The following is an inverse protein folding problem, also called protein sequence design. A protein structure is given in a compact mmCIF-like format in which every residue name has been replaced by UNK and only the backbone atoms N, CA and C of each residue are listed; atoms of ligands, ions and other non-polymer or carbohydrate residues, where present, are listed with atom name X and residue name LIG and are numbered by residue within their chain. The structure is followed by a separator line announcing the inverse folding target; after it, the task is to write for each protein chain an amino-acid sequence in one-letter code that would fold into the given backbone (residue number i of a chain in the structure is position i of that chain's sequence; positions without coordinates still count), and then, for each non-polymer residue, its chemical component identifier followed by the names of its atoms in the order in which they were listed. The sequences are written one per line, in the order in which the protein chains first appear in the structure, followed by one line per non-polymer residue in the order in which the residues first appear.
data_IF_414056014100
#
_entry.id   IF_414056014100
#
_cell.length_a   1.000
_cell.length_b   1.000
_cell.length_c   1.000
_cell.angle_alpha   90.00
_cell.angle_beta   90.00
_cell.angle_gamma   90.00
#
_symmetry.space_group_name_H-M   'P 1'
#
loop_
_entity.id
_entity.type
_entity.pdbx_description
1 polymer ?
#
# COMPACT_ATOMS: atom_id res chain seq x y z
N UNK A 1 24.37 10.92 -0.76
CA UNK A 1 24.59 9.69 -0.83
C UNK A 1 23.19 9.24 -0.17
N UNK A 2 22.54 8.38 -1.47
CA UNK A 2 20.90 7.75 -1.12
C UNK A 2 21.60 6.78 0.02
N UNK A 3 20.59 6.73 1.05
CA UNK A 3 20.51 5.74 1.90
C UNK A 3 20.32 4.27 1.74
N UNK A 4 20.77 3.13 1.73
CA UNK A 4 20.85 1.90 1.42
C UNK A 4 19.04 1.42 1.94
N UNK A 5 18.97 0.74 1.33
CA UNK A 5 17.37 0.58 1.53
C UNK A 5 17.28 -1.23 1.37
N UNK A 6 16.75 -1.67 2.35
CA UNK A 6 16.53 -2.77 2.67
C UNK A 6 14.95 -3.20 2.95
N UNK A 7 14.19 -3.85 1.78
CA UNK A 7 13.12 -4.39 2.00
C UNK A 7 12.90 -5.91 2.87
N UNK A 8 12.17 -5.62 3.37
CA UNK A 8 11.58 -7.01 4.52
C UNK A 8 10.34 -7.48 4.83
N UNK A 9 9.80 -7.95 5.11
CA UNK A 9 8.46 -8.52 6.11
C UNK A 9 8.41 -8.00 7.00
N UNK A 10 7.71 -7.17 7.34
CA UNK A 10 7.05 -6.88 8.84
C UNK A 10 7.24 -7.83 10.01
N UNK A 11 8.13 -7.02 10.76
CA UNK A 11 7.88 -8.17 12.33
C UNK A 11 6.90 -7.40 13.31
N UNK A 12 6.39 -8.20 14.13
CA UNK A 12 6.07 -7.19 15.59
C UNK A 12 6.41 -5.78 15.77
N UNK A 13 7.96 -6.08 16.13
CA UNK A 13 8.07 -4.55 16.45
C UNK A 13 8.03 -3.75 16.01
N UNK A 14 7.82 -4.14 14.33
CA UNK A 14 7.36 -2.86 13.52
C UNK A 14 6.17 -1.76 13.84
N UNK A 15 5.21 -2.24 14.43
CA UNK A 15 4.07 -2.44 14.40
C UNK A 15 3.63 -0.98 14.66
N UNK A 16 4.25 -0.33 15.99
CA UNK A 16 3.98 0.84 16.50
C UNK A 16 4.72 2.37 15.93
N UNK A 17 5.93 2.10 14.81
CA UNK A 17 6.57 2.55 14.10
C UNK A 17 5.10 2.88 12.42
N UNK A 18 4.91 1.92 12.32
CA UNK A 18 4.31 2.20 11.00
C UNK A 18 2.30 2.91 11.18
N UNK A 19 2.24 2.61 12.76
CA UNK A 19 0.89 3.11 13.18
C UNK A 19 1.43 4.55 13.34
N UNK A 20 2.59 5.07 14.00
CA UNK A 20 2.60 6.26 13.95
C UNK A 20 3.20 7.29 12.71
N UNK A 21 3.52 6.30 11.17
CA UNK A 21 3.95 6.48 9.97
C UNK A 21 2.43 6.83 9.31
N UNK A 22 1.85 6.29 9.41
CA UNK A 22 0.57 6.34 9.01
C UNK A 22 -0.36 7.07 9.85
N UNK A 23 -0.76 7.52 10.78
CA UNK A 23 -1.25 8.46 11.51
C UNK A 23 -0.67 9.53 11.11
N UNK A 24 0.26 10.16 10.67
CA UNK A 24 1.29 11.34 10.27
C UNK A 24 0.63 11.62 8.83
N UNK A 25 -0.21 10.94 8.20
CA UNK A 25 -0.95 11.15 6.84
C UNK A 25 -1.80 10.92 6.94
N UNK A 26 -2.48 10.08 8.25
CA UNK A 26 -3.73 10.01 8.43
C UNK A 26 -4.42 11.22 9.15
N UNK A 27 -3.83 12.38 10.07
CA UNK A 27 -4.20 13.74 10.07
C UNK A 27 -4.44 14.72 9.16
N UNK A 28 -3.85 14.29 7.53
CA UNK A 28 -3.33 15.17 6.88
C UNK A 28 -4.82 14.96 5.68
N UNK A 29 -5.96 13.73 6.36
CA UNK A 29 -6.66 13.17 5.16
C UNK A 29 -6.20 12.19 3.98
N UNK A 30 -4.80 12.05 4.03
CA UNK A 30 -4.12 11.51 3.18
C UNK A 30 -4.10 9.96 3.00
N UNK A 31 -4.27 9.31 4.01
CA UNK A 31 -4.77 7.83 4.08
C UNK A 31 -5.63 7.38 5.79
N UNK A 32 -6.08 6.53 5.53
CA UNK A 32 -6.92 5.89 6.65
C UNK A 32 -5.91 5.31 7.93
N UNK A 33 -5.84 5.69 9.25
CA UNK A 33 -5.76 5.32 10.78
C UNK A 33 -5.73 3.93 10.73
N UNK A 34 -4.84 3.27 11.25
CA UNK A 34 -4.82 2.21 11.42
C UNK A 34 -4.27 1.55 13.09
N UNK A 35 -4.77 0.90 13.51
CA UNK A 35 -4.43 1.07 15.02
C UNK A 35 -3.43 -0.39 15.19
N UNK A 36 -2.49 0.34 16.60
CA UNK A 36 -1.60 -1.38 16.54
C UNK A 36 -2.27 -2.39 16.84
N UNK A 37 -3.04 -3.00 17.17
CA UNK A 37 -3.99 -4.09 17.09
C UNK A 37 -4.06 -4.28 15.92
N UNK A 38 -4.88 -3.85 14.84
CA UNK A 38 -4.90 -3.96 13.59
C UNK A 38 -3.48 -3.98 12.46
N UNK A 39 -2.71 -3.22 13.02
CA UNK A 39 -1.48 -3.76 11.61
C UNK A 39 -0.71 -4.94 12.51
N UNK A 40 -1.03 -5.59 13.93
CA UNK A 40 -0.40 -6.62 13.79
C UNK A 40 -1.68 -7.89 13.77
N UNK A 41 -2.73 -7.62 13.95
CA UNK A 41 -3.63 -8.54 13.33
C UNK A 41 -3.02 -9.04 11.33
N UNK A 42 -3.18 -7.80 10.97
CA UNK A 42 -2.55 -8.26 9.51
C UNK A 42 -0.93 -7.95 8.82
N UNK A 43 -0.16 -8.75 10.33
CA UNK A 43 0.65 -7.96 9.87
C UNK A 43 1.40 -8.86 8.58
N UNK A 44 0.95 -9.95 8.31
CA UNK A 44 1.77 -10.73 7.51
C UNK A 44 1.50 -10.17 5.85
N UNK A 45 0.78 -9.15 5.94
CA UNK A 45 0.25 -8.16 4.22
C UNK A 45 1.35 -7.04 4.30
N UNK A 46 2.00 -7.04 5.88
CA UNK A 46 3.12 -5.63 5.55
C UNK A 46 4.37 -5.86 5.18
N UNK A 47 4.85 -5.08 4.32
CA UNK A 47 6.12 -4.18 3.99
C UNK A 47 6.99 -3.18 4.53
N UNK A 48 8.14 -3.83 5.17
CA UNK A 48 8.79 -2.39 5.39
C UNK A 48 9.79 -2.13 4.63
N UNK A 49 10.44 -0.67 4.34
CA UNK A 49 11.66 -0.83 4.38
C UNK A 49 11.89 0.34 5.53
N UNK A 50 13.48 -0.64 5.10
CA UNK A 50 14.47 -0.01 6.52
C UNK A 50 15.88 0.63 6.08
N UNK A 51 16.45 1.23 6.58
CA UNK A 51 17.72 1.45 6.57
C UNK A 51 18.75 0.53 7.02
N UNK A 52 20.13 0.60 6.88
CA UNK A 52 21.37 -0.21 7.73
C UNK A 52 20.86 -0.29 9.26
N UNK A 53 20.78 0.62 9.86
CA UNK A 53 19.92 0.45 11.09
C UNK A 53 18.62 0.34 11.87
N UNK A 54 17.96 -0.52 10.66
CA UNK A 54 16.49 -0.82 10.74
C UNK A 54 16.03 0.18 10.88
N UNK A 55 15.81 1.49 10.88
CA UNK A 55 15.28 2.59 11.04
C UNK A 55 14.22 2.45 9.77
N UNK A 56 13.08 2.92 10.52
CA UNK A 56 11.43 2.34 9.28
C UNK A 56 11.79 3.95 8.46
N UNK A 57 12.00 3.33 6.86
CA UNK A 57 12.29 4.51 6.09
C UNK A 57 10.32 4.38 5.25
N UNK A 58 9.46 3.66 5.43
CA UNK A 58 8.78 3.45 4.09
C UNK A 58 7.72 1.99 5.05
N UNK A 59 6.71 1.96 4.42
CA UNK A 59 6.15 0.55 4.63
C UNK A 59 4.35 0.59 3.75
N UNK A 60 4.47 -0.79 3.33
CA UNK A 60 2.83 -0.75 2.69
C UNK A 60 2.63 -2.20 2.48
N UNK A 61 1.03 -1.92 2.66
CA UNK A 61 0.41 -3.25 3.17
C UNK A 61 -0.34 -3.82 1.29
N UNK A 62 -0.35 -4.93 1.00
CA UNK A 62 -1.36 -6.12 0.34
C UNK A 62 -2.35 -6.48 1.03
N UNK A 63 -3.68 -5.90 0.65
CA UNK A 63 -4.92 -6.92 1.12
C UNK A 63 -5.63 -7.38 -0.01
N UNK A 64 -5.74 -9.00 0.43
CA UNK A 64 -6.27 -10.24 -0.56
C UNK A 64 -7.73 -10.35 -0.36
N UNK A 65 -8.45 -9.53 -1.43
CA UNK A 65 -9.54 -9.86 -1.29
C UNK A 65 -10.69 -11.24 -1.84
N UNK A 66 -9.60 -11.91 -2.29
CA UNK A 66 -10.55 -13.35 -3.40
C UNK A 66 -10.61 -12.85 -4.65
N UNK A 67 -10.76 -13.90 -5.56
CA UNK A 67 -10.81 -13.60 -6.68
C UNK A 67 -9.95 -13.03 -7.68
N UNK A 68 -8.59 -13.42 -6.98
CA UNK A 68 -7.28 -12.27 -7.65
C UNK A 68 -7.26 -11.06 -7.56
N UNK A 69 -8.33 -10.58 -6.64
CA UNK A 69 -8.14 -9.02 -6.23
C UNK A 69 -7.10 -8.93 -4.98
N UNK A 70 -6.06 -7.69 -5.45
CA UNK A 70 -5.67 -7.76 -4.14
C UNK A 70 -5.14 -6.30 -4.35
N UNK A 71 -4.86 -5.63 -3.11
CA UNK A 71 -5.28 -4.15 -3.24
C UNK A 71 -4.14 -3.73 -2.63
N UNK A 72 -2.67 -2.70 -3.19
CA UNK A 72 -1.60 -1.79 -2.48
C UNK A 72 -2.31 -0.47 -1.54
N UNK A 73 -2.36 -1.33 -0.38
CA UNK A 73 -2.41 0.02 1.04
C UNK A 73 -1.66 0.48 2.10
N UNK A 74 -2.05 1.28 2.37
CA UNK A 74 -1.39 1.56 3.41
C UNK A 74 0.45 2.11 3.11
N UNK A 75 0.25 2.66 1.53
CA UNK A 75 1.83 2.99 1.38
C UNK A 75 2.16 3.93 2.23
N UNK A 76 2.92 4.20 2.84
CA UNK A 76 3.36 5.35 3.15
C UNK A 76 5.29 5.41 3.42
N UNK A 77 5.91 6.83 3.12
CA UNK A 77 6.96 7.04 3.03
C UNK A 77 7.56 8.32 4.05
N UNK A 78 8.56 8.21 4.84
CA UNK A 78 8.92 9.53 5.82
C UNK A 78 9.01 9.98 5.03
N UNK A 79 8.28 11.60 5.32
CA UNK A 79 8.21 12.61 4.92
C UNK A 79 9.72 13.14 4.07
N UNK A 80 10.58 13.51 4.55
CA UNK A 80 11.54 13.78 4.34
C UNK A 80 12.49 12.69 2.76
N UNK A 81 11.54 11.43 2.88
CA UNK A 81 12.35 10.49 1.68
C UNK A 81 11.91 10.50 1.14
N UNK A 82 10.42 11.55 0.38
CA UNK A 82 9.55 11.72 -0.46
C UNK A 82 10.33 11.46 -1.95
N UNK A 83 10.19 10.99 -2.73
CA UNK A 83 10.69 11.16 -3.90
C UNK A 83 11.84 10.30 -4.23
N UNK A 84 12.14 9.37 -3.05
CA UNK A 84 13.91 8.97 -2.62
C UNK A 84 13.71 7.64 -3.68
N UNK A 85 12.08 7.16 -4.18
CA UNK A 85 12.19 5.66 -4.91
C UNK A 85 11.80 4.64 -4.28
N UNK A 86 11.82 4.91 -3.02
CA UNK A 86 11.33 3.71 -1.80
C UNK A 86 10.07 3.44 -1.96
N UNK A 87 8.76 4.29 -2.13
CA UNK A 87 7.81 4.25 -2.73
C UNK A 87 7.36 2.46 -3.63
N UNK A 88 8.46 2.84 -4.79
CA UNK A 88 8.70 2.32 -5.94
C UNK A 88 8.83 1.14 -6.06
N UNK A 89 10.00 1.31 -5.22
CA UNK A 89 10.70 -0.20 -4.67
C UNK A 89 9.67 -1.23 -3.89
N UNK A 90 8.51 -0.73 -3.08
CA UNK A 90 8.02 -1.18 -2.24
C UNK A 90 6.88 -2.15 -3.21
N UNK A 91 6.08 -1.25 -4.23
CA UNK A 91 5.29 -1.48 -4.83
C UNK A 91 6.22 -2.56 -6.10
N UNK A 92 7.36 -2.35 -6.24
CA UNK A 92 7.79 -3.36 -7.71
C UNK A 92 7.93 -4.47 -6.87
N UNK A 93 8.07 -4.84 -5.71
CA UNK A 93 8.54 -5.93 -4.48
C UNK A 93 7.21 -6.83 -4.60
N UNK A 94 6.46 -5.86 -4.78
CA UNK A 94 5.10 -6.74 -4.34
C UNK A 94 4.48 -7.48 -5.35
N UNK A 95 4.79 -6.40 -6.64
CA UNK A 95 4.34 -6.86 -8.37
C UNK A 95 5.44 -8.49 -8.37
N UNK A 96 6.53 -8.45 -8.15
CA UNK A 96 7.66 -9.41 -8.27
C UNK A 96 7.34 -10.16 -7.82
N UNK A 97 6.81 -10.42 -6.01
CA UNK A 97 5.95 -11.41 -5.82
C UNK A 97 4.88 -12.03 -5.84
N UNK A 98 4.28 -10.88 -6.56
CA UNK A 98 2.88 -11.93 -7.09
C UNK A 98 3.02 -12.31 -8.36
N UNK A 99 3.78 -11.81 -9.26
CA UNK A 99 4.40 -12.64 -10.55
C UNK A 99 4.58 -13.99 -10.19
N UNK A 100 6.03 -14.57 -9.02
CA UNK A 100 6.52 -15.63 -8.76
C UNK A 100 5.23 -16.61 -7.77
N UNK A 101 4.30 -16.21 -7.90
CA UNK A 101 3.16 -17.03 -6.81
C UNK A 101 1.75 -16.96 -7.72
N UNK A 102 1.69 -16.07 -8.57
CA UNK A 102 0.22 -15.98 -9.33
C UNK A 102 0.17 -16.00 -10.87
N UNK A 103 -0.40 -16.76 -11.49
CA UNK A 103 -0.07 -16.60 -12.54
C UNK A 103 -1.04 -15.33 -13.28
N UNK A 104 -2.50 -15.58 -13.15
CA UNK A 104 -3.27 -13.90 -13.42
C UNK A 104 -3.67 -13.33 -11.94
N UNK A 105 -3.29 -11.77 -12.06
CA UNK A 105 -3.95 -11.32 -10.57
C UNK A 105 -4.60 -9.38 -11.28
N UNK A 106 -5.50 -9.10 -10.62
CA UNK A 106 -5.32 -7.81 -10.51
C UNK A 106 -5.19 -7.09 -9.50
N UNK A 107 -3.96 -6.25 -9.05
CA UNK A 107 -3.29 -5.11 -8.14
C UNK A 107 -4.08 -4.10 -8.57
N UNK A 108 -4.97 -3.41 -7.35
CA UNK A 108 -5.20 -1.99 -7.34
C UNK A 108 -4.91 -1.00 -6.51
N UNK A 109 -5.26 0.42 -6.55
CA UNK A 109 -4.90 1.41 -4.99
C UNK A 109 -6.11 2.06 -5.25
N UNK A 110 -6.16 2.92 -3.95
CA UNK A 110 -7.20 3.57 -4.56
C UNK A 110 -5.90 5.22 -3.79
N UNK A 111 -6.10 5.97 -4.53
CA UNK A 111 -4.91 6.78 -4.37
C UNK A 111 -5.15 8.40 -4.94
N UNK A 112 -4.36 9.47 -4.02
CA UNK A 112 -4.75 11.12 -4.25
C UNK A 112 -3.58 10.90 -4.88
N UNK A 113 -2.64 10.18 -5.96
CA UNK A 113 -1.43 10.21 -6.63
C UNK A 113 -1.71 9.45 -7.59
N UNK A 114 -2.49 9.41 -8.55
CA UNK A 114 -2.52 8.41 -9.45
C UNK A 114 -1.11 8.54 -10.35
N UNK A 115 -0.79 9.82 -10.97
CA UNK A 115 0.51 9.84 -11.61
C UNK A 115 2.08 8.97 -11.00
N UNK A 116 2.15 8.79 -9.95
CA UNK A 116 2.84 7.46 -9.06
C UNK A 116 2.57 6.59 -9.75
N UNK A 117 1.45 5.69 -9.23
CA UNK A 117 1.06 4.52 -10.28
C UNK A 117 1.25 4.07 -11.55
N UNK A 118 0.56 5.62 -12.49
CA UNK A 118 0.65 5.38 -13.54
C UNK A 118 2.15 5.31 -14.60
N UNK A 119 3.54 5.76 -13.32
CA UNK A 119 4.49 5.47 -14.08
C UNK A 119 4.90 3.82 -13.65
N UNK A 120 4.27 3.33 -12.92
CA UNK A 120 4.48 2.02 -12.55
C UNK A 120 3.70 0.81 -13.39
N UNK A 121 2.90 1.55 -14.78
CA UNK A 121 2.29 0.93 -15.56
C UNK A 121 1.01 0.06 -14.73
N UNK A 122 0.32 1.29 -13.74
CA UNK A 122 -1.01 1.02 -13.32
C UNK A 122 -2.24 2.25 -13.92
N UNK A 123 -3.40 1.34 -14.48
CA UNK A 123 -4.27 2.34 -15.13
C UNK A 123 -5.04 3.05 -14.65
N UNK A 124 -5.32 4.01 -14.56
CA UNK A 124 -6.54 4.53 -14.40
C UNK A 124 -7.91 3.81 -14.42
N UNK A 125 -8.96 3.62 -13.65
CA UNK A 125 -10.15 3.13 -14.01
C UNK A 125 -11.23 3.42 -12.98
N UNK A 126 -12.31 3.23 -13.24
CA UNK A 126 -13.29 3.91 -12.40
C UNK A 126 -13.89 2.90 -10.92
N UNK A 127 -14.00 3.07 -10.03
CA UNK A 127 -14.37 2.69 -9.19
C UNK A 127 -14.83 1.32 -8.80
N UNK A 128 -15.78 1.43 -9.36
CA UNK A 128 -17.12 0.42 -9.57
C UNK A 128 -16.93 -0.84 -9.79
N UNK A 129 -15.57 -0.68 -10.21
CA UNK A 129 -15.09 -2.11 -11.13
C UNK A 129 -14.67 -2.73 -9.88
N UNK A 130 -14.40 -2.36 -8.65
CA UNK A 130 -13.83 -3.42 -7.36
C UNK A 130 -14.99 -3.51 -6.77
N UNK A 131 -16.37 -4.12 -6.94
CA UNK A 131 -17.54 -4.63 -5.80
C UNK A 131 -16.84 -4.80 -4.80
N UNK A 132 -16.32 -6.10 -4.19
CA UNK A 132 -15.23 -6.68 -3.63
C UNK A 132 -14.78 -5.48 -2.76
N UNK A 133 -14.26 -4.44 -2.84
CA UNK A 133 -13.69 -3.57 -2.25
C UNK A 133 -14.44 -3.03 -1.38
N UNK A 134 -15.88 -2.46 -2.37
CA UNK A 134 -16.83 -1.60 -1.69
C UNK A 134 -17.58 -2.25 -0.77
N UNK A 135 -17.74 -3.53 -1.06
CA UNK A 135 -18.23 -4.44 0.24
C UNK A 135 -17.96 -4.90 1.41
N UNK A 136 -16.41 -4.84 1.28
CA UNK A 136 -15.83 -5.19 2.37
C UNK A 136 -15.24 -3.74 3.08
N UNK A 137 -15.10 -2.52 2.46
CA UNK A 137 -14.24 -1.73 3.09
C UNK A 137 -15.27 -0.34 3.09
N UNK A 138 -15.38 0.08 1.83
CA UNK A 138 -16.15 1.17 1.30
C UNK A 138 -17.48 1.70 2.11
N UNK A 139 -18.35 0.49 2.24
CA UNK A 139 -19.22 0.26 3.02
C UNK A 139 -19.11 1.48 4.86
N UNK A 140 -18.08 1.10 4.72
CA UNK A 140 -18.05 2.16 6.56
C UNK A 140 -16.99 2.96 6.33
N UNK A 141 -16.32 3.49 5.82
CA UNK A 141 -15.83 4.28 5.18
C UNK A 141 -16.39 5.67 5.45
N UNK A 142 -15.69 7.01 5.85
CA UNK A 142 -16.22 8.30 6.11
C UNK A 142 -16.16 8.70 4.50
N UNK A 143 -15.70 8.53 4.02
CA UNK A 143 -15.27 9.21 2.86
C UNK A 143 -16.52 8.33 1.59
N UNK A 144 -17.38 7.62 1.91
CA UNK A 144 -18.20 6.53 1.17
C UNK A 144 -19.03 7.37 0.00
N UNK A 145 -19.60 8.32 0.42
CA UNK A 145 -20.28 9.62 -0.63
C UNK A 145 -19.00 10.33 -1.45
N UNK A 146 -17.95 10.95 -0.99
CA UNK A 146 -17.53 11.87 -1.32
C UNK A 146 -16.06 11.20 -1.51
N UNK A 147 -15.63 10.23 -2.09
CA UNK A 147 -14.24 9.83 -1.89
C UNK A 147 -13.61 10.34 -3.20
N UNK A 148 -12.28 11.17 -2.53
CA UNK A 148 -11.80 11.84 -3.57
C UNK A 148 -10.50 10.89 -3.83
N UNK A 149 -10.22 10.13 -3.50
CA UNK A 149 -9.21 8.76 -4.42
C UNK A 149 -9.66 8.39 -5.76
N UNK A 150 -8.60 8.57 -6.33
CA UNK A 150 -8.80 7.77 -7.72
C UNK A 150 -8.30 6.27 -7.90
N UNK A 151 -8.82 5.48 -8.48
CA UNK A 151 -8.70 3.67 -8.89
C UNK A 151 -7.73 3.30 -9.82
N UNK A 152 -6.41 3.06 -9.76
CA UNK A 152 -5.74 2.39 -10.71
C UNK A 152 -4.95 1.54 -10.57
N UNK A 153 -4.92 0.19 -11.61
CA UNK A 153 -5.11 -0.91 -12.10
C UNK A 153 -4.10 -1.61 -12.54
N UNK A 154 -3.08 -2.64 -12.49
CA UNK A 154 -2.18 -3.22 -12.73
C UNK A 154 -2.43 -4.83 -12.81
N UNK A 155 -2.93 -5.33 -14.21
CA UNK A 155 -3.42 -6.58 -14.46
C UNK A 155 -1.79 -7.30 -14.67
N UNK A 156 -1.46 -8.08 -13.52
CA UNK A 156 -0.44 -9.12 -13.71
C UNK A 156 -1.07 -10.44 -14.60
N UNK A 157 -0.29 -11.25 -15.73
CA UNK A 157 -0.31 -12.17 -15.92
C UNK A 157 1.44 -12.94 -16.31
N UNK A 158 0.82 -13.93 -16.39
CA UNK A 158 2.96 -14.78 -16.58
C UNK A 158 2.16 -15.71 -18.08
#
# INVERSE_FOLDING_TARGET
MSPSVILRPAEPKDAVLINKLLHSYAVQGVLLDRSVEDILFYLKNFTVAVDENDQLLGCMAVRDFGNDLLEVRSLAIQPDLRKSGIGRKLVEKAIERLDSERGTYRLFALTLQPGFFERLNFKLVEKELFPEKIWADCVHCPKQHCCDEYAVIYNGSK
#
